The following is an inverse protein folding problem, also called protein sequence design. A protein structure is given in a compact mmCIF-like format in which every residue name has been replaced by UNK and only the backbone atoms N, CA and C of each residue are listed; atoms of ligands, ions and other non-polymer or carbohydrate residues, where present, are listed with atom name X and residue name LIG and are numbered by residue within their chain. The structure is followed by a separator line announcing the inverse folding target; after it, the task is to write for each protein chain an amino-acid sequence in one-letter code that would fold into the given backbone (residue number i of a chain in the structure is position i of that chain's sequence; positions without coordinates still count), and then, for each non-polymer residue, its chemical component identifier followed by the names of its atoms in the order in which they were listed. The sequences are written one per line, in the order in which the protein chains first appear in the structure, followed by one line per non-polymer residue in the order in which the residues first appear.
data_IF_426608845318
#
_entry.id   IF_426608845318
#
_cell.length_a   1.000
_cell.length_b   1.000
_cell.length_c   1.000
_cell.angle_alpha   90.00
_cell.angle_beta   90.00
_cell.angle_gamma   90.00
#
_symmetry.space_group_name_H-M   'P 1'
#
loop_
_entity.id
_entity.type
_entity.pdbx_description
1 polymer ?
#
# COMPACT_ATOMS: atom_id res chain seq x y z
N UNK A 1 3.31 -0.93 8.59
CA UNK A 1 1.17 -0.98 8.96
C UNK A 1 0.84 -1.62 7.81
N UNK A 2 -0.25 -2.42 8.13
CA UNK A 2 -0.90 -2.70 6.79
C UNK A 2 -2.09 -1.88 6.18
N UNK A 3 -1.91 -1.66 5.11
CA UNK A 3 -3.43 -0.57 4.58
C UNK A 3 -4.03 -1.03 3.52
N UNK A 4 -5.24 -0.71 3.42
CA UNK A 4 -5.76 -1.72 2.21
C UNK A 4 -5.98 -0.21 1.09
N UNK A 5 -6.05 -1.00 -0.12
CA UNK A 5 -6.20 0.50 -1.27
C UNK A 5 -7.11 0.68 -1.32
N UNK A 6 -7.43 1.95 -1.42
CA UNK A 6 -8.69 2.32 -1.65
C UNK A 6 -8.85 2.96 -3.43
N UNK A 7 -8.25 3.24 -4.35
CA UNK A 7 -8.26 3.35 -5.42
C UNK A 7 -6.80 3.34 -6.02
N UNK A 8 -6.84 2.64 -7.44
CA UNK A 8 -5.13 2.73 -8.32
C UNK A 8 -5.74 3.77 -9.43
N UNK A 9 -4.21 4.38 -9.83
CA UNK A 9 -4.24 5.18 -10.66
C UNK A 9 -3.34 4.91 -11.68
N UNK A 10 -3.27 5.68 -12.86
CA UNK A 10 -1.95 5.45 -14.27
C UNK A 10 -0.68 6.21 -13.61
N UNK A 11 -1.01 7.13 -12.10
CA UNK A 11 0.80 7.18 -11.85
C UNK A 11 0.93 7.06 -10.55
N UNK A 12 0.06 5.78 -9.71
CA UNK A 12 -0.02 5.67 -8.25
C UNK A 12 -1.43 4.82 -7.71
N UNK A 13 -0.95 4.75 -6.45
CA UNK A 13 -2.47 4.43 -5.48
C UNK A 13 -2.67 5.36 -4.33
N UNK A 14 -4.22 5.12 -3.91
CA UNK A 14 -4.32 5.73 -2.76
C UNK A 14 -4.73 4.74 -1.42
N UNK A 15 -5.34 5.28 -0.37
CA UNK A 15 -4.59 4.60 0.99
C UNK A 15 -6.07 5.37 1.48
N UNK A 16 -7.22 4.68 2.71
CA UNK A 16 -7.69 5.38 3.65
C UNK A 16 -7.21 5.10 4.77
N UNK A 17 -6.72 6.01 5.77
CA UNK A 17 -6.05 6.44 6.81
C UNK A 17 -7.37 6.55 8.38
N UNK A 18 -7.62 5.68 8.73
CA UNK A 18 -8.63 6.29 10.17
C UNK A 18 -7.65 6.66 11.09
N UNK A 19 -8.16 7.66 12.04
CA UNK A 19 -7.84 8.40 12.93
C UNK A 19 -6.42 7.76 13.56
N UNK A 20 -7.47 6.42 14.24
CA UNK A 20 -6.58 5.63 15.33
C UNK A 20 -4.83 5.15 14.82
N UNK A 21 -5.21 4.69 13.40
CA UNK A 21 -3.60 4.96 12.61
C UNK A 21 -2.81 5.75 12.33
N UNK A 22 -3.54 6.78 11.83
CA UNK A 22 -2.80 8.01 12.07
C UNK A 22 -1.78 8.66 13.45
N UNK A 23 -2.82 8.21 14.22
CA UNK A 23 -1.89 8.43 15.81
C UNK A 23 -0.88 7.32 16.47
N UNK A 24 -1.07 6.50 15.89
CA UNK A 24 0.01 5.43 16.01
C UNK A 24 0.72 4.80 15.52
N UNK A 25 1.13 5.58 14.67
CA UNK A 25 1.85 5.54 13.67
C UNK A 25 2.80 6.58 13.05
N UNK A 26 3.97 6.69 12.09
CA UNK A 26 4.60 7.82 11.65
C UNK A 26 3.23 8.64 10.66
N UNK A 27 2.68 7.90 10.03
CA UNK A 27 2.42 8.22 8.61
C UNK A 27 1.45 9.82 8.65
N UNK A 28 1.10 10.68 9.53
CA UNK A 28 1.18 11.45 10.29
C UNK A 28 2.27 12.79 10.04
N UNK A 29 3.35 12.36 9.83
CA UNK A 29 4.50 12.70 9.76
C UNK A 29 4.81 12.59 8.33
N UNK A 30 4.42 12.35 7.31
CA UNK A 30 4.81 12.09 5.96
C UNK A 30 4.79 13.30 5.01
N UNK A 31 5.56 13.61 4.59
CA UNK A 31 5.35 15.12 3.50
C UNK A 31 5.19 14.51 2.41
N UNK A 32 4.70 15.57 0.97
CA UNK A 32 5.04 14.99 -0.14
C UNK A 32 6.05 14.79 -0.43
N UNK A 33 6.63 13.64 -1.56
CA UNK A 33 7.78 13.23 -1.64
C UNK A 33 9.09 12.34 -0.70
N UNK A 34 8.03 12.44 0.52
CA UNK A 34 8.78 11.43 1.13
C UNK A 34 8.54 9.89 0.76
N UNK A 35 10.05 9.27 0.84
CA UNK A 35 10.09 7.54 0.76
C UNK A 35 9.43 7.32 1.45
N UNK A 36 8.71 6.21 0.96
CA UNK A 36 8.48 5.57 2.33
C UNK A 36 8.78 3.45 1.89
N UNK A 37 9.11 2.65 2.45
CA UNK A 37 9.31 1.14 2.40
C UNK A 37 7.89 0.48 1.90
N UNK A 38 7.97 0.13 0.53
CA UNK A 38 6.53 -0.56 0.14
C UNK A 38 6.70 -2.29 0.28
N UNK A 39 6.07 -2.97 0.78
CA UNK A 39 5.93 -4.50 0.75
C UNK A 39 4.27 -5.07 0.14
N UNK A 40 4.53 -5.87 -0.93
CA UNK A 40 3.69 -6.38 -1.47
C UNK A 40 2.85 -7.79 -0.85
N UNK A 41 1.76 -8.03 -0.61
CA UNK A 41 1.30 -9.44 -0.12
C UNK A 41 1.45 -10.19 -0.65
N UNK A 42 2.13 -11.65 0.08
CA UNK A 42 2.60 -12.63 -0.23
C UNK A 42 1.75 -13.54 -1.49
N UNK A 43 0.24 -13.15 -1.15
CA UNK A 43 -0.60 -13.87 -2.26
C UNK A 43 -0.69 -13.05 -3.35
N UNK A 44 -0.59 -11.88 -3.85
CA UNK A 44 0.00 -11.47 -4.96
C UNK A 44 1.70 -11.76 -5.36
N UNK A 45 2.13 -12.63 -4.82
CA UNK A 45 3.38 -13.01 -5.90
C UNK A 45 2.57 -14.53 -6.03
N UNK A 46 1.48 -15.39 -5.36
CA UNK A 46 1.30 -16.33 -5.93
C UNK A 46 0.17 -16.34 -6.86
N UNK A 47 -0.52 -15.10 -7.13
CA UNK A 47 -1.49 -15.27 -8.00
C UNK A 47 -0.25 -14.87 -9.66
N UNK A 48 0.49 -13.92 -9.32
CA UNK A 48 1.19 -13.54 -10.06
C UNK A 48 1.92 -14.78 -11.19
N UNK A 49 2.46 -16.13 -10.27
CA UNK A 49 3.08 -17.26 -10.79
C UNK A 49 1.82 -17.98 -11.23
N UNK A 50 1.11 -18.39 -11.03
CA UNK A 50 -0.26 -18.91 -11.89
C UNK A 50 -0.49 -18.25 -12.84
N UNK A 51 -1.05 -17.05 -12.98
CA UNK A 51 -1.40 -16.26 -13.99
C UNK A 51 -0.59 -16.16 -15.31
N UNK A 52 0.53 -16.24 -14.95
CA UNK A 52 1.97 -16.34 -15.78
C UNK A 52 2.17 -17.80 -16.95
N UNK A 53 1.52 -19.03 -16.14
CA UNK A 53 1.96 -20.44 -16.58
C UNK A 53 0.79 -20.80 -17.27
N UNK A 54 -0.46 -19.61 -17.59
CA UNK A 54 -1.48 -19.87 -18.89
C UNK A 54 -0.58 -18.61 -19.92
#
# INVERSE_FOLDING_TARGET
VSLTISKVTKKGFQLWVIPHTLKLTNLSKLKKKDKVNIEIDILSKYVKRYVKKN
#
